data_IF_871319332543
#
_entry.id   IF_871319332543
#
_cell.length_a   1.000
_cell.length_b   1.000
_cell.length_c   1.000
_cell.angle_alpha   90.00
_cell.angle_beta   90.00
_cell.angle_gamma   90.00
#
_symmetry.space_group_name_H-M   'P 1'
#
loop_
_entity.id
_entity.type
_entity.pdbx_description
1 polymer ?
#
# COMPACT_ATOMS: atom_id res chain seq x y z
N UNK A 1 62.93 10.12 7.56
CA UNK A 1 62.55 8.92 7.06
C UNK A 1 61.17 8.61 7.56
N UNK A 2 60.59 9.04 6.83
CA UNK A 2 59.48 8.73 6.02
C UNK A 2 58.57 6.96 6.39
N UNK A 3 57.62 7.00 6.48
CA UNK A 3 56.28 6.29 6.09
C UNK A 3 54.84 6.49 6.53
N UNK A 4 54.26 7.24 5.69
CA UNK A 4 52.49 7.31 5.60
C UNK A 4 52.09 6.29 5.60
N UNK A 5 51.46 6.05 6.78
CA UNK A 5 50.42 5.31 6.51
C UNK A 5 48.93 5.90 6.38
N UNK A 6 48.68 5.71 5.04
CA UNK A 6 47.48 5.84 4.42
C UNK A 6 45.97 5.17 4.97
N UNK A 7 45.50 5.31 6.12
CA UNK A 7 44.56 4.51 6.59
C UNK A 7 43.14 4.54 5.63
N UNK A 8 43.17 3.68 4.78
CA UNK A 8 41.97 3.81 3.66
C UNK A 8 40.63 3.31 4.39
N UNK A 9 40.07 4.50 5.19
CA UNK A 9 38.25 4.33 5.68
C UNK A 9 37.32 3.97 4.63
N UNK A 10 37.55 2.75 4.41
CA UNK A 10 36.42 1.92 3.96
C UNK A 10 35.08 2.26 4.37
N UNK A 11 34.35 3.48 3.78
CA UNK A 11 33.01 4.12 4.27
C UNK A 11 31.67 2.99 3.90
N UNK A 12 32.30 1.89 4.94
CA UNK A 12 30.44 0.66 4.45
C UNK A 12 29.52 1.57 4.87
N UNK A 13 28.90 2.11 3.89
CA UNK A 13 27.40 2.49 3.44
C UNK A 13 26.43 1.80 3.92
N UNK A 14 25.93 1.53 5.17
CA UNK A 14 25.19 0.94 5.62
C UNK A 14 23.65 1.64 4.51
N UNK A 15 23.43 0.84 3.80
CA UNK A 15 22.50 1.43 3.52
C UNK A 15 21.49 0.33 3.97
N UNK A 16 20.69 1.69 5.23
CA UNK A 16 19.43 0.94 5.93
C UNK A 16 18.33 1.02 4.69
N UNK A 17 18.26 -0.11 4.45
CA UNK A 17 16.39 -0.72 3.72
C UNK A 17 15.69 -0.67 4.55
N UNK A 18 15.13 1.07 4.24
CA UNK A 18 13.66 0.90 5.23
C UNK A 18 13.11 0.07 4.80
N UNK A 19 12.49 -1.05 5.13
CA UNK A 19 11.49 -2.34 4.76
C UNK A 19 10.01 -0.95 4.84
N UNK A 20 9.58 -0.99 3.76
CA UNK A 20 8.05 -0.05 3.74
C UNK A 20 7.38 -0.84 4.00
N UNK A 21 6.58 -1.18 5.07
CA UNK A 21 5.34 -1.07 5.77
C UNK A 21 4.22 -0.57 5.20
N UNK A 22 4.09 -1.31 4.12
CA UNK A 22 2.92 -0.89 3.19
C UNK A 22 1.72 -0.45 3.89
N UNK A 23 1.49 -1.36 4.57
CA UNK A 23 0.00 -1.86 5.24
C UNK A 23 0.10 -1.47 7.16
N UNK A 24 1.28 -1.31 7.41
CA UNK A 24 1.49 -1.26 8.96
C UNK A 24 1.26 0.47 9.54
N UNK A 25 1.78 1.50 8.76
CA UNK A 25 2.01 2.70 9.21
C UNK A 25 0.54 3.73 9.23
N UNK A 26 -0.21 3.59 8.61
CA UNK A 26 -1.69 3.81 8.74
C UNK A 26 -2.48 3.47 9.13
N UNK A 27 -3.34 3.10 10.03
CA UNK A 27 -4.26 2.23 10.76
C UNK A 27 -5.58 3.69 10.97
N UNK A 28 -6.88 3.17 10.05
CA UNK A 28 -7.99 3.96 10.22
C UNK A 28 -8.96 2.92 11.00
N UNK A 29 -10.06 3.85 12.01
CA UNK A 29 -11.40 3.15 12.18
C UNK A 29 -11.95 2.57 11.41
N UNK A 30 -12.30 3.49 10.37
CA UNK A 30 -13.43 3.32 9.06
C UNK A 30 -12.87 2.78 7.93
N UNK A 31 -13.70 2.21 6.92
CA UNK A 31 -13.42 1.93 5.42
C UNK A 31 -13.67 3.35 4.84
N UNK A 32 -12.90 3.46 3.88
CA UNK A 32 -13.29 4.84 2.73
C UNK A 32 -14.61 4.71 2.28
N UNK A 33 -15.62 3.84 1.69
CA UNK A 33 -16.70 3.80 1.71
C UNK A 33 -17.21 2.14 1.98
N UNK A 34 -18.75 2.52 2.62
CA UNK A 34 -18.90 1.49 3.64
C UNK A 34 -19.18 0.12 2.75
N UNK A 35 -19.17 0.36 1.58
CA UNK A 35 -19.22 -0.82 0.72
C UNK A 35 -18.35 -0.57 -0.49
N UNK A 36 -17.77 -1.77 -1.03
CA UNK A 36 -17.08 -2.03 -2.27
C UNK A 36 -17.96 -1.25 -3.68
N UNK A 37 -17.00 -0.30 -4.43
CA UNK A 37 -17.60 0.30 -5.65
C UNK A 37 -17.51 -0.64 -6.90
N UNK A 38 -16.82 -1.18 -6.76
CA UNK A 38 -16.52 -2.09 -8.13
C UNK A 38 -16.19 -3.76 -7.95
N UNK A 39 -16.21 -4.60 -8.71
CA UNK A 39 -15.63 -5.85 -9.02
C UNK A 39 -14.17 -5.91 -8.86
N UNK A 40 -14.31 -6.86 -8.47
CA UNK A 40 -12.75 -7.65 -8.45
C UNK A 40 -12.16 -7.47 -9.75
N UNK A 41 -10.54 -7.67 -9.74
CA UNK A 41 -9.89 -7.02 -11.22
C UNK A 41 -9.14 -8.02 -11.50
N UNK A 42 -9.94 -9.37 -12.28
CA UNK A 42 -8.62 -10.17 -12.49
C UNK A 42 -7.46 -10.15 -13.04
N UNK A 43 -7.02 -8.81 -13.85
CA UNK A 43 -5.60 -8.90 -13.74
C UNK A 43 -5.11 -8.76 -12.92
N UNK A 44 -5.71 -8.00 -11.57
CA UNK A 44 -4.77 -7.99 -10.16
C UNK A 44 -4.27 -8.92 -9.49
N UNK A 45 -5.75 -10.30 -9.70
CA UNK A 45 -5.05 -11.80 -9.07
C UNK A 45 -3.98 -12.46 -9.41
N UNK A 46 -3.29 -12.90 -8.36
CA UNK A 46 -2.11 -13.53 -9.03
C UNK A 46 -1.00 -13.63 -7.11
N UNK A 47 0.37 -13.90 -7.73
CA UNK A 47 0.88 -13.45 -6.90
C UNK A 47 2.36 -12.52 -7.36
N UNK A 48 2.84 -12.13 -6.33
CA UNK A 48 3.20 -10.46 -6.70
C UNK A 48 5.09 -10.75 -5.77
N UNK A 49 5.73 -9.77 -6.57
CA UNK A 49 7.06 -9.78 -5.56
C UNK A 49 7.90 -8.40 -5.85
N UNK A 50 8.16 -8.07 -4.49
CA UNK A 50 9.11 -7.00 -4.84
C UNK A 50 10.47 -6.85 -5.65
N UNK A 51 10.45 -5.59 -6.39
CA UNK A 51 12.08 -6.31 -7.59
C UNK A 51 13.48 -6.58 -7.16
N UNK A 52 13.32 -6.38 -5.37
CA UNK A 52 14.58 -7.30 -4.62
C UNK A 52 14.00 -8.13 -4.33
N UNK A 53 13.24 -9.32 -4.04
CA UNK A 53 12.68 -10.44 -3.91
C UNK A 53 12.61 -10.19 -2.68
N UNK A 54 12.40 -9.49 -1.64
CA UNK A 54 12.26 -9.68 -0.11
C UNK A 54 10.79 -9.74 -0.02
N UNK A 55 9.98 -8.93 -0.71
CA UNK A 55 8.24 -8.90 0.18
C UNK A 55 7.45 -9.55 -1.49
N UNK A 56 6.74 -10.26 -0.62
CA UNK A 56 5.99 -11.35 -1.33
C UNK A 56 4.43 -10.43 -1.34
N UNK A 57 3.46 -10.57 -1.83
CA UNK A 57 2.45 -9.39 -2.29
C UNK A 57 1.57 -10.87 -3.15
N UNK A 58 0.64 -11.52 -1.88
CA UNK A 58 -0.63 -12.12 -2.75
C UNK A 58 -2.31 -11.91 -3.12
N UNK A 59 -2.79 -11.87 -3.68
CA UNK A 59 -3.88 -11.24 -4.10
C UNK A 59 -4.94 -12.70 -4.96
N UNK A 60 -6.10 -12.39 -4.29
CA UNK A 60 -6.58 -13.61 -4.50
C UNK A 60 -8.66 -13.22 -4.31
N UNK A 61 -9.17 -13.69 -4.99
CA UNK A 61 -10.75 -13.52 -4.48
C UNK A 61 -11.22 -14.09 -3.89
N UNK A 62 -11.95 -13.63 -2.68
CA UNK A 62 -13.01 -13.94 -1.66
C UNK A 62 -14.24 -13.64 -2.39
N UNK A 63 -14.89 -12.75 -2.88
CA UNK A 63 -15.96 -12.55 -3.74
C UNK A 63 -16.44 -11.99 -5.18
N UNK A 64 -17.08 -11.47 -5.18
CA UNK A 64 -17.15 -10.98 -6.58
C UNK A 64 -16.70 -9.66 -6.39
N UNK A 65 -16.83 -9.07 -5.34
CA UNK A 65 -16.34 -7.35 -4.69
C UNK A 65 -15.13 -7.40 -4.05
N UNK A 66 -14.72 -8.50 -2.90
CA UNK A 66 -13.67 -8.20 -2.00
C UNK A 66 -12.54 -9.25 -2.48
N UNK A 67 -11.25 -9.06 -2.19
CA UNK A 67 -10.35 -9.70 -2.40
C UNK A 67 -9.26 -9.80 -0.89
N UNK A 68 -8.78 -11.29 -0.91
CA UNK A 68 -7.82 -11.61 0.19
C UNK A 68 -6.59 -11.23 -0.53
N UNK A 69 -6.04 -10.15 0.71
CA UNK A 69 -4.28 -10.01 0.27
C UNK A 69 -3.56 -10.56 1.92
N UNK A 70 -2.39 -11.24 0.89
CA UNK A 70 -1.78 -12.04 1.95
C UNK A 70 -0.12 -10.83 1.38
N UNK A 71 0.39 -10.47 2.48
CA UNK A 71 1.50 -9.51 2.68
C UNK A 71 2.21 -9.67 3.90
N UNK A 72 3.83 -10.52 3.46
CA UNK A 72 4.79 -10.61 4.12
C UNK A 72 4.41 -11.35 5.68
N UNK A 73 3.61 -12.00 5.46
CA UNK A 73 3.38 -13.23 6.63
C UNK A 73 1.42 -12.64 7.30
N UNK A 74 1.31 -11.46 6.83
CA UNK A 74 -0.08 -10.72 7.50
C UNK A 74 -1.27 -11.01 6.05
N UNK A 75 -2.87 -10.84 6.70
CA UNK A 75 -4.18 -11.45 5.79
C UNK A 75 -4.37 -10.15 6.11
N UNK A 76 -5.57 -9.55 4.88
CA UNK A 76 -6.17 -8.52 4.84
C UNK A 76 -7.32 -8.76 4.11
N UNK A 77 -8.32 -7.83 4.04
CA UNK A 77 -9.38 -8.41 3.50
C UNK A 77 -9.03 -6.82 2.69
N UNK A 78 -9.37 -6.51 1.00
CA UNK A 78 -9.34 -5.28 0.45
C UNK A 78 -10.51 -5.27 -0.30
N UNK A 79 -11.23 -3.82 -0.88
CA UNK A 79 -11.96 -3.88 -1.66
C UNK A 79 -12.07 -2.56 -1.97
N UNK A 80 -12.24 -1.89 -3.64
CA UNK A 80 -12.16 -0.98 -4.19
C UNK A 80 -13.56 0.00 -3.55
N UNK A 81 -12.76 1.29 -3.55
CA UNK A 81 -13.55 2.80 -2.81
C UNK A 81 -13.02 3.46 -3.50
N UNK A 82 -13.78 4.26 -4.39
CA UNK A 82 -13.54 5.28 -5.80
C UNK A 82 -13.76 6.22 -5.33
N UNK A 83 -12.89 7.32 -5.35
CA UNK A 83 -13.13 8.51 -4.85
C UNK A 83 -12.83 9.48 -5.77
N UNK A 84 -13.38 10.53 -6.36
CA UNK A 84 -12.94 11.69 -6.94
C UNK A 84 -12.45 11.14 -8.44
N UNK A 85 -12.61 10.40 -9.08
CA UNK A 85 -12.07 9.30 -10.36
C UNK A 85 -10.87 8.19 -9.58
N UNK A 86 -10.16 8.96 -8.25
CA UNK A 86 -9.48 7.91 -7.90
C UNK A 86 -9.69 6.28 -7.67
N UNK A 87 -8.77 5.61 -7.95
CA UNK A 87 -9.30 3.89 -7.82
C UNK A 87 -8.76 3.74 -6.02
N UNK A 88 -9.07 3.95 -5.11
CA UNK A 88 -8.89 3.63 -3.96
C UNK A 88 -9.71 2.16 -3.78
N UNK A 89 -8.38 1.62 -2.56
CA UNK A 89 -8.65 0.27 -1.71
C UNK A 89 -8.59 0.68 -0.31
N UNK A 90 -9.71 0.27 0.30
CA UNK A 90 -10.04 0.15 1.66
C UNK A 90 -9.27 -1.27 2.37
N UNK A 91 -8.51 -1.23 2.56
CA UNK A 91 -7.72 -2.31 3.00
C UNK A 91 -7.76 -2.83 4.54
N UNK A 92 -8.15 -3.81 4.90
CA UNK A 92 -8.95 -4.15 6.04
C UNK A 92 -7.62 -5.26 7.09
N UNK A 93 -6.88 -4.66 8.07
CA UNK A 93 -6.32 -5.74 8.92
C UNK A 93 -7.43 -6.89 9.53
N UNK A 94 -6.83 -8.32 9.31
CA UNK A 94 -7.69 -9.25 9.79
C UNK A 94 -6.98 -10.28 10.45
N UNK A 95 -5.77 -9.85 10.83
CA UNK A 95 -5.40 -10.72 12.01
C UNK A 95 -5.84 -10.14 13.31
N UNK A 96 -5.69 -8.53 13.55
CA UNK A 96 -6.24 -8.17 14.19
C UNK A 96 -7.59 -8.01 14.91
N UNK A 97 -7.63 -7.80 16.17
CA UNK A 97 -9.27 -8.04 17.08
C UNK A 97 -9.76 -5.83 16.57
N UNK A 98 -8.89 -5.73 16.12
CA UNK A 98 -8.97 -3.91 16.14
C UNK A 98 -9.38 -3.79 14.71
N UNK A 99 -9.55 -4.69 14.06
CA UNK A 99 -10.21 -4.57 12.28
C UNK A 99 -9.21 -3.41 11.52
N UNK A 100 -8.35 -2.48 12.01
CA UNK A 100 -8.06 -1.38 11.09
C UNK A 100 -7.83 -1.29 9.84
N UNK A 101 -8.09 -0.40 9.14
CA UNK A 101 -7.45 -0.60 7.75
C UNK A 101 -6.68 0.86 7.17
N UNK A 102 -6.15 0.52 6.03
CA UNK A 102 -4.99 1.14 5.52
C UNK A 102 -5.71 1.73 4.14
N UNK A 103 -6.19 2.37 3.66
CA UNK A 103 -6.61 2.92 2.44
C UNK A 103 -5.22 3.27 1.48
N UNK A 104 -5.30 2.76 0.13
CA UNK A 104 -4.57 2.35 -0.34
C UNK A 104 -4.81 2.40 -1.92
N UNK A 105 -3.79 3.43 -2.95
CA UNK A 105 -4.25 3.41 -4.22
C UNK A 105 -3.37 2.51 -4.91
N UNK A 106 -3.92 1.77 -6.12
CA UNK A 106 -3.00 0.60 -6.80
C UNK A 106 -3.55 0.93 -7.98
N UNK A 107 -2.15 0.80 -8.79
CA UNK A 107 -1.90 0.98 -10.31
C UNK A 107 -1.55 -0.41 -11.23
N UNK A 108 -1.68 -1.13 -11.88
CA UNK A 108 -1.58 -2.33 -12.68
C UNK A 108 -1.12 -1.46 -13.94
N UNK A 109 0.16 -1.95 -14.50
CA UNK A 109 0.79 -1.54 -16.02
C UNK A 109 -0.07 -2.30 -17.22
N UNK A 110 -0.09 -1.75 -18.59
CA UNK A 110 -0.52 -2.11 -19.04
C UNK A 110 -0.72 -3.72 -19.81
N UNK A 111 0.41 -3.57 -19.68
CA UNK A 111 1.03 -5.52 -19.55
C UNK A 111 0.23 -6.44 -18.64
N UNK A 112 0.14 -6.16 -17.35
CA UNK A 112 -0.67 -6.74 -16.30
C UNK A 112 0.73 -7.28 -15.30
N UNK A 113 1.57 -6.95 -15.82
CA UNK A 113 2.96 -7.68 -14.94
C UNK A 113 3.57 -6.58 -14.34
N UNK A 114 3.48 -5.42 -13.61
CA UNK A 114 3.64 -4.66 -12.82
C UNK A 114 2.60 -4.27 -12.11
N UNK A 115 2.70 -3.71 -10.52
CA UNK A 115 1.54 -3.41 -9.55
C UNK A 115 2.44 -2.60 -8.88
N UNK A 116 1.94 -1.24 -8.87
CA UNK A 116 2.54 -0.17 -7.72
C UNK A 116 1.39 0.02 -7.08
N UNK A 117 1.82 0.26 -5.57
CA UNK A 117 0.87 0.43 -4.50
C UNK A 117 1.45 2.02 -3.70
N UNK A 118 0.41 2.64 -3.25
CA UNK A 118 0.46 3.95 -2.36
C UNK A 118 -0.22 3.90 -1.50
N UNK A 119 -0.06 4.21 -0.35
CA UNK A 119 -0.52 4.72 1.38
C UNK A 119 -0.97 6.03 1.06
N UNK A 120 -2.33 6.18 1.55
CA UNK A 120 -2.52 7.44 1.91
C UNK A 120 -1.88 8.06 2.91
N UNK A 121 -1.63 9.46 2.66
CA UNK A 121 -0.62 9.79 3.79
C UNK A 121 -1.57 10.55 5.06
N UNK A 122 -1.56 10.22 6.84
CA UNK A 122 -2.02 10.55 7.70
C UNK A 122 -1.73 11.68 7.85
N UNK A 123 -0.80 12.27 7.05
CA UNK A 123 -0.66 13.73 7.38
C UNK A 123 -1.72 14.58 6.72
N UNK A 124 -2.20 14.28 5.69
CA UNK A 124 -3.41 14.75 5.17
C UNK A 124 -4.37 14.29 5.44
N UNK A 125 -4.37 12.92 5.29
CA UNK A 125 -6.20 12.27 6.26
C UNK A 125 -6.07 12.09 7.26
N UNK A 126 -6.60 12.70 8.42
CA UNK A 126 -6.13 12.55 9.72
C UNK A 126 -6.41 10.44 10.39
N UNK A 127 -6.01 10.00 10.67
CA UNK A 127 -6.38 8.68 11.89
C UNK A 127 -7.65 8.82 12.32
N UNK A 128 -7.53 10.30 13.06
CA UNK A 128 -8.95 10.29 14.29
C UNK A 128 -10.23 10.71 13.17
N UNK A 129 -10.39 10.63 11.93
CA UNK A 129 -12.01 10.30 11.08
C UNK A 129 -12.26 9.45 11.56
N UNK A 130 -13.51 9.68 12.01
CA UNK A 130 -14.38 8.31 12.27
C UNK A 130 -15.57 8.25 11.51
N UNK A 131 -16.23 8.86 10.89
CA UNK A 131 -16.66 8.95 9.04
C UNK A 131 -16.45 8.11 8.20
N UNK A 132 -16.46 7.89 7.55
CA UNK A 132 -16.86 7.51 5.83
C UNK A 132 -16.83 8.42 4.72
N UNK A 133 -18.00 8.94 5.28
CA UNK A 133 -18.80 10.71 4.42
C UNK A 133 -17.32 11.41 4.30
N UNK A 134 -16.83 11.71 6.05
CA UNK A 134 -15.74 12.96 6.64
C UNK A 134 -13.87 12.54 5.39
N UNK A 135 -14.57 10.91 5.29
CA UNK A 135 -12.90 10.53 5.02
C UNK A 135 -13.26 10.42 3.22
N UNK A 136 -14.72 10.27 2.63
CA UNK A 136 -14.58 10.52 0.86
C UNK A 136 -14.63 12.16 0.74
N UNK A 137 -15.06 13.03 1.82
CA UNK A 137 -14.94 14.64 1.35
C UNK A 137 -13.53 15.22 1.66
N UNK A 138 -12.93 14.64 2.34
CA UNK A 138 -11.47 14.68 3.23
C UNK A 138 -10.58 14.46 1.70
N UNK A 139 -10.65 13.37 1.02
CA UNK A 139 -10.09 12.59 -0.48
C UNK A 139 -10.46 13.31 -1.43
N UNK A 140 -11.94 13.83 -1.49
CA UNK A 140 -12.37 14.60 -2.63
C UNK A 140 -11.51 15.95 -2.71
N UNK A 141 -11.42 16.68 -1.40
CA UNK A 141 -10.88 18.06 -0.95
C UNK A 141 -9.44 17.96 -1.68
N UNK A 142 -8.75 16.89 -0.90
CA UNK A 142 -7.32 16.69 -1.36
C UNK A 142 -6.89 16.24 -2.48
N UNK A 143 -7.79 15.24 -3.10
CA UNK A 143 -7.37 14.95 -4.27
C UNK A 143 -5.84 14.94 -5.41
N UNK A 144 -6.04 16.58 -5.62
CA UNK A 144 -5.24 17.37 -6.63
C UNK A 144 -3.89 17.29 -5.30
N UNK A 145 -3.93 17.10 -4.23
CA UNK A 145 -2.58 17.67 -3.17
C UNK A 145 -1.05 16.63 -3.66
N UNK A 146 -0.37 17.10 -3.68
CA UNK A 146 0.85 16.40 -4.03
C UNK A 146 1.18 15.00 -3.10
N UNK A 147 1.03 15.62 -1.72
CA UNK A 147 1.26 14.88 -0.59
C UNK A 147 0.20 13.86 0.16
N UNK A 148 -0.64 13.81 -0.50
CA UNK A 148 -1.85 13.16 -0.41
C UNK A 148 -1.22 11.37 -0.10
N UNK A 149 -0.04 11.00 -0.89
CA UNK A 149 0.06 10.08 -1.46
C UNK A 149 1.56 9.90 -0.81
N UNK A 150 2.11 8.58 0.39
CA UNK A 150 3.12 8.38 0.49
C UNK A 150 3.93 7.53 -0.80
N UNK A 151 5.13 7.21 -0.56
CA UNK A 151 6.06 6.20 -1.20
C UNK A 151 5.57 5.24 -2.23
N UNK A 152 6.09 4.56 -3.21
CA UNK A 152 5.84 4.21 -4.68
C UNK A 152 6.34 2.64 -4.34
N UNK A 153 5.32 1.56 -3.94
CA UNK A 153 6.21 0.43 -3.68
C UNK A 153 5.68 -0.28 -4.99
N UNK A 154 6.45 -0.88 -5.63
CA UNK A 154 6.51 -1.71 -6.92
C UNK A 154 6.57 -3.47 -6.40
N UNK A 155 5.83 -3.88 -7.40
CA UNK A 155 5.82 -5.31 -7.15
C UNK A 155 5.80 -5.64 -8.85
N UNK A 156 6.32 -6.96 -9.27
CA UNK A 156 6.38 -7.86 -10.37
C UNK A 156 5.73 -8.98 -10.09
N UNK A 157 4.40 -9.30 -10.99
CA UNK A 157 3.82 -10.85 -11.02
C UNK A 157 4.48 -12.22 -11.49
N UNK A 158 4.73 -12.87 -10.54
CA UNK A 158 5.21 -14.26 -10.90
C UNK A 158 4.57 -14.73 -11.83
N UNK A 159 5.17 -15.60 -12.41
CA UNK A 159 5.10 -16.66 -13.53
C UNK A 159 4.10 -17.62 -12.45
#
# INVERSE_FOLDING_TARGET
>A
MSSSNLAWLRRIGVAISLCSLAFTACQYDVPITSAPTRKVQKPLLGDWTSPDGKEKLKLRRLDDSVYIVYYDGDLFRAYHSDVAEIPFASVQDINSSDRKYAYVIWKLSDDGKHLSLRNVSDKVISKETKDSAAVVALLTKNAKNPDLFGEEIEFRKEK
#
